data_IF_957333259828
#
_entry.id   IF_957333259828
#
_cell.length_a   1.000
_cell.length_b   1.000
_cell.length_c   1.000
_cell.angle_alpha   90.00
_cell.angle_beta   90.00
_cell.angle_gamma   90.00
#
_symmetry.space_group_name_H-M   'P 1'
#
loop_
_entity.id
_entity.type
_entity.pdbx_description
1 polymer ?
#
# COMPACT_ATOMS: atom_id res chain seq x y z
N UNK A 1 -3.08 0.21 -23.46
CA UNK A 1 -1.92 -0.25 -22.95
C UNK A 1 -1.10 -0.83 -23.55
N UNK A 2 0.46 0.16 -23.59
CA UNK A 2 1.42 -0.01 -24.29
C UNK A 2 2.39 -1.12 -24.12
N UNK A 3 3.24 -1.98 -24.60
CA UNK A 3 4.03 -3.47 -23.93
C UNK A 3 4.53 -2.91 -23.04
N UNK A 4 5.01 -3.51 -21.68
CA UNK A 4 6.04 -3.83 -21.06
C UNK A 4 7.14 -4.32 -21.96
N UNK A 5 8.34 -2.97 -21.69
CA UNK A 5 9.60 -3.62 -22.33
C UNK A 5 10.82 -3.83 -21.54
N UNK A 6 10.90 -3.64 -20.13
CA UNK A 6 11.02 -4.03 -19.27
C UNK A 6 10.69 -4.04 -17.87
N UNK A 7 11.34 -5.18 -16.84
CA UNK A 7 10.76 -5.41 -15.52
C UNK A 7 11.91 -5.55 -14.91
N UNK A 8 12.23 -4.97 -13.52
CA UNK A 8 13.57 -5.18 -12.57
C UNK A 8 12.91 -5.30 -11.35
N UNK A 9 13.17 -6.72 -10.88
CA UNK A 9 12.78 -6.64 -9.78
C UNK A 9 14.09 -7.07 -8.45
N UNK A 10 14.16 -6.53 -7.20
CA UNK A 10 15.14 -7.09 -6.19
C UNK A 10 14.30 -8.69 -5.54
N UNK A 11 15.04 -9.02 -5.65
CA UNK A 11 14.59 -10.45 -4.68
C UNK A 11 15.74 -10.26 -3.65
N UNK A 12 15.02 -10.31 -2.21
CA UNK A 12 15.73 -10.17 -0.95
C UNK A 12 15.93 -11.30 -0.37
N UNK A 13 15.88 -12.34 -0.35
CA UNK A 13 16.03 -13.76 0.36
C UNK A 13 17.54 -14.26 -0.94
N UNK A 14 17.50 -14.01 -2.03
CA UNK A 14 19.43 -14.09 -2.74
C UNK A 14 20.34 -12.39 -2.88
N UNK A 15 19.43 -11.31 -2.12
CA UNK A 15 19.92 -9.74 -2.64
C UNK A 15 20.22 -9.85 -3.91
N UNK A 16 19.45 -10.41 -4.97
CA UNK A 16 20.02 -10.29 -6.24
C UNK A 16 18.79 -9.24 -7.50
N UNK A 17 18.83 -8.07 -7.84
CA UNK A 17 18.40 -7.37 -8.97
C UNK A 17 18.35 -8.15 -10.00
N UNK A 18 17.08 -8.72 -10.69
CA UNK A 18 17.06 -9.19 -11.84
C UNK A 18 16.31 -7.83 -13.02
N UNK A 19 16.42 -8.74 -14.01
CA UNK A 19 15.97 -7.66 -15.14
C UNK A 19 15.36 -8.29 -16.28
N UNK A 20 14.35 -8.86 -16.69
CA UNK A 20 13.69 -9.00 -18.03
C UNK A 20 13.54 -7.68 -18.84
N UNK A 21 14.18 -8.03 -19.96
CA UNK A 21 13.56 -6.93 -20.92
C UNK A 21 13.43 -7.45 -22.35
N UNK A 22 13.13 -6.81 -23.41
CA UNK A 22 12.52 -6.86 -24.68
C UNK A 22 13.09 -5.45 -25.57
N UNK A 23 14.21 -5.55 -26.08
CA UNK A 23 15.03 -4.47 -26.72
C UNK A 23 14.39 -3.81 -28.19
N UNK A 24 14.04 -3.02 -28.18
CA UNK A 24 13.43 -2.24 -29.59
C UNK A 24 13.94 -3.18 -30.71
N UNK A 25 12.90 -3.15 -31.61
CA UNK A 25 13.23 -3.50 -33.08
C UNK A 25 14.10 -3.05 -33.92
N UNK A 26 14.74 -2.11 -33.38
CA UNK A 26 15.89 -1.08 -34.35
C UNK A 26 17.43 -2.05 -34.07
N UNK A 27 17.59 -2.37 -32.58
CA UNK A 27 18.51 -2.90 -32.30
C UNK A 27 18.40 -4.26 -32.40
N UNK A 28 19.26 -5.03 -32.79
CA UNK A 28 19.85 -6.83 -32.60
C UNK A 28 19.89 -7.76 -31.49
N UNK A 29 18.98 -8.50 -31.11
CA UNK A 29 19.60 -9.18 -29.60
C UNK A 29 20.54 -8.99 -29.67
N UNK A 30 21.98 -9.80 -30.55
CA UNK A 30 23.30 -9.71 -29.91
C UNK A 30 23.93 -8.07 -29.81
N UNK A 31 23.58 -7.17 -30.30
CA UNK A 31 23.65 -5.57 -29.76
C UNK A 31 23.07 -5.43 -28.74
N UNK A 32 21.94 -5.28 -28.19
CA UNK A 32 21.27 -5.62 -27.30
C UNK A 32 22.05 -6.09 -26.12
N UNK A 33 22.35 -7.07 -25.63
CA UNK A 33 23.58 -8.36 -25.03
C UNK A 33 24.70 -7.80 -24.71
N UNK A 34 25.17 -7.27 -26.19
CA UNK A 34 26.76 -6.55 -25.51
C UNK A 34 26.42 -5.21 -25.26
N UNK A 35 25.37 -4.26 -25.03
CA UNK A 35 24.73 -3.28 -23.93
C UNK A 35 24.57 -3.51 -22.46
N UNK A 36 23.94 -4.41 -22.33
CA UNK A 36 23.70 -5.40 -21.07
C UNK A 36 24.36 -6.00 -20.62
N UNK A 37 25.35 -6.40 -21.20
CA UNK A 37 26.43 -7.38 -20.74
C UNK A 37 27.09 -7.20 -19.28
N UNK A 38 27.12 -5.79 -18.93
CA UNK A 38 27.68 -5.07 -17.73
C UNK A 38 26.27 -5.25 -16.91
N UNK A 39 25.47 -5.23 -16.57
CA UNK A 39 24.39 -5.71 -15.57
C UNK A 39 23.82 -7.25 -15.49
N UNK A 40 24.62 -7.65 -14.28
CA UNK A 40 24.27 -9.02 -13.87
C UNK A 40 23.06 -9.18 -13.81
N UNK A 41 22.11 -10.85 -13.90
CA UNK A 41 21.04 -10.89 -14.07
C UNK A 41 20.22 -10.50 -14.91
N UNK A 42 20.47 -10.04 -16.23
CA UNK A 42 19.72 -9.57 -17.28
C UNK A 42 19.62 -10.07 -18.08
N UNK A 43 18.02 -11.06 -18.20
CA UNK A 43 17.65 -11.61 -19.27
C UNK A 43 17.01 -10.75 -20.38
N UNK A 44 17.24 -10.93 -21.50
CA UNK A 44 16.63 -10.21 -23.06
C UNK A 44 15.67 -11.23 -23.50
N UNK A 45 14.53 -11.14 -24.02
CA UNK A 45 13.54 -11.67 -24.54
C UNK A 45 13.17 -11.14 -26.08
N UNK A 46 12.78 -12.14 -27.36
CA UNK A 46 12.37 -11.29 -27.81
C UNK A 46 10.70 -10.76 -27.79
N UNK A 47 10.17 -11.27 -27.58
CA UNK A 47 8.55 -10.86 -27.27
C UNK A 47 7.88 -10.94 -25.63
N UNK A 48 7.09 -9.61 -25.53
CA UNK A 48 6.73 -9.45 -24.45
C UNK A 48 6.08 -10.84 -23.69
N UNK A 49 5.85 -11.48 -24.25
CA UNK A 49 5.20 -12.72 -23.72
C UNK A 49 5.95 -13.68 -23.00
N UNK A 50 7.03 -13.86 -23.61
CA UNK A 50 8.25 -14.72 -22.92
C UNK A 50 8.62 -13.94 -21.85
N UNK A 51 9.19 -12.46 -21.82
CA UNK A 51 9.16 -11.44 -20.53
C UNK A 51 8.65 -11.73 -19.47
N UNK A 52 6.71 -11.73 -19.32
CA UNK A 52 6.20 -11.67 -18.68
C UNK A 52 5.91 -12.80 -17.89
N UNK A 53 6.10 -14.44 -18.99
CA UNK A 53 5.73 -15.91 -18.57
C UNK A 53 7.26 -15.69 -17.58
N UNK A 54 8.56 -15.38 -17.67
CA UNK A 54 9.44 -15.22 -17.02
C UNK A 54 9.63 -14.41 -15.56
N UNK A 55 8.74 -13.20 -15.91
CA UNK A 55 8.39 -12.71 -14.31
C UNK A 55 7.45 -13.48 -13.70
N UNK A 56 6.69 -14.32 -14.04
CA UNK A 56 5.26 -14.78 -13.35
C UNK A 56 6.22 -15.78 -12.53
N UNK A 57 7.58 -16.52 -13.40
CA UNK A 57 8.20 -17.83 -12.76
C UNK A 57 9.15 -17.13 -11.45
N UNK A 58 9.70 -15.50 -11.74
CA UNK A 58 10.93 -15.11 -10.92
C UNK A 58 10.21 -14.44 -9.57
N UNK A 59 8.44 -14.32 -9.70
CA UNK A 59 8.12 -14.13 -8.65
C UNK A 59 6.76 -15.37 -7.84
N UNK A 60 7.19 -16.68 -8.51
CA UNK A 60 6.52 -17.51 -8.03
C UNK A 60 6.37 -17.89 -6.45
N UNK A 61 7.41 -17.37 -5.66
CA UNK A 61 8.00 -18.24 -4.64
C UNK A 61 8.00 -16.72 -3.75
N UNK A 62 8.21 -15.91 -4.39
CA UNK A 62 7.49 -13.89 -3.27
C UNK A 62 6.21 -14.09 -2.23
N UNK A 63 5.96 -14.31 -1.12
CA UNK A 63 4.85 -13.94 -0.14
C UNK A 63 4.40 -12.84 -0.42
N UNK A 64 5.54 -11.11 -0.51
CA UNK A 64 5.43 -9.93 -0.33
C UNK A 64 6.09 -10.18 -2.03
N UNK A 65 5.04 -8.63 -2.28
CA UNK A 65 5.26 -8.09 -3.88
C UNK A 65 5.18 -6.71 -2.97
N UNK A 66 6.31 -5.34 -3.62
CA UNK A 66 6.21 -4.69 -3.33
C UNK A 66 7.12 -3.49 -4.60
N UNK A 67 6.85 -2.14 -4.49
CA UNK A 67 6.61 -1.07 -4.93
C UNK A 67 6.56 0.44 -5.31
N UNK A 68 6.89 1.01 -5.97
CA UNK A 68 6.46 2.50 -5.21
C UNK A 68 5.22 3.42 -5.89
N UNK A 69 3.85 3.36 -5.29
CA UNK A 69 3.16 3.48 -5.82
C UNK A 69 2.31 2.24 -7.18
N UNK A 70 3.12 1.45 -6.75
CA UNK A 70 2.48 0.05 -7.16
C UNK A 70 1.08 -0.39 -7.42
N UNK A 71 0.39 -0.36 -6.04
CA UNK A 71 -0.88 -0.01 -6.28
C UNK A 71 -1.71 -0.04 -7.22
N UNK A 72 -1.25 1.12 -7.03
CA UNK A 72 -2.40 2.62 -8.27
C UNK A 72 -1.61 2.42 -9.92
N UNK A 73 -0.28 1.77 -9.95
CA UNK A 73 -0.22 1.51 -11.60
C UNK A 73 0.50 0.21 -11.85
N UNK A 74 1.40 -0.11 -10.87
CA UNK A 74 2.40 -1.71 -11.68
C UNK A 74 1.94 -2.91 -12.01
N UNK A 75 0.73 -2.92 -10.43
CA UNK A 75 0.09 -4.28 -10.28
C UNK A 75 -0.62 -3.92 -11.52
N UNK A 76 -2.13 -2.98 -11.44
CA UNK A 76 -3.21 -3.21 -12.42
C UNK A 76 -2.46 -3.43 -13.95
N UNK A 77 -1.41 -2.52 -14.21
CA UNK A 77 -0.79 -2.76 -15.65
C UNK A 77 -0.46 -3.74 -15.69
N UNK A 78 0.17 -4.16 -14.88
CA UNK A 78 0.79 -5.64 -15.19
C UNK A 78 0.00 -7.01 -15.13
N UNK A 79 -1.54 -7.12 -14.15
CA UNK A 79 -2.34 -7.97 -14.38
C UNK A 79 -3.24 -7.63 -15.90
N UNK A 80 -3.09 -6.26 -16.75
CA UNK A 80 -4.11 -6.29 -17.79
C UNK A 80 -3.04 -6.26 -19.38
N UNK A 81 -1.61 -6.66 -18.39
CA UNK A 81 -0.59 -6.72 -19.94
C UNK A 81 -0.77 -8.54 -19.79
N UNK A 82 -0.97 -9.47 -18.45
CA UNK A 82 -1.08 -10.32 -18.85
C UNK A 82 -2.19 -11.35 -19.33
N UNK A 83 -3.49 -10.74 -18.72
CA UNK A 83 -4.48 -10.68 -19.27
C UNK A 83 -4.70 -10.95 -20.85
N UNK A 84 -3.89 -10.43 -21.47
CA UNK A 84 -4.03 -9.40 -22.97
C UNK A 84 -3.22 -10.47 -23.78
N UNK A 85 -1.62 -10.33 -23.03
CA UNK A 85 -0.53 -11.19 -24.00
C UNK A 85 -0.78 -12.70 -23.64
N UNK A 86 -0.53 -13.20 -22.61
CA UNK A 86 -0.81 -14.67 -21.91
C UNK A 86 -2.37 -14.68 -22.45
N UNK A 87 -2.79 -14.91 -20.91
CA UNK A 87 -4.44 -15.35 -20.91
C UNK A 87 -5.21 -14.54 -19.34
N UNK A 88 -6.33 -14.87 -19.37
CA UNK A 88 -6.72 -14.60 -17.80
C UNK A 88 -6.87 -15.46 -17.07
N UNK A 89 -6.23 -16.78 -17.58
CA UNK A 89 -5.85 -17.92 -16.21
C UNK A 89 -4.61 -17.87 -15.94
N UNK A 90 -3.93 -17.42 -16.62
CA UNK A 90 -1.94 -16.81 -16.08
C UNK A 90 -1.97 -15.34 -14.83
N UNK A 91 -2.99 -14.33 -15.06
CA UNK A 91 -3.32 -13.75 -13.98
C UNK A 91 -3.37 -14.67 -12.54
N UNK A 92 -3.59 -16.27 -12.53
CA UNK A 92 -3.54 -16.80 -11.07
C UNK A 92 -2.07 -17.37 -10.67
N UNK A 93 -1.10 -17.01 -11.47
CA UNK A 93 0.48 -17.20 -11.27
C UNK A 93 0.50 -15.56 -10.07
N UNK A 94 -0.17 -14.56 -10.57
CA UNK A 94 0.17 -14.29 -8.99
C UNK A 94 -0.52 -14.12 -8.30
N UNK A 95 -1.56 -14.77 -7.35
CA UNK A 95 -1.89 -15.47 -6.37
C UNK A 95 -1.25 -16.81 -6.41
N UNK A 96 -1.51 -17.29 -4.55
CA UNK A 96 -1.74 -18.53 -4.36
C UNK A 96 -2.65 -19.25 -4.18
N UNK A 97 -2.60 -20.43 -4.38
CA UNK A 97 -4.03 -21.79 -4.43
C UNK A 97 -4.51 -21.54 -5.70
N UNK A 98 -4.29 -21.28 -6.47
CA UNK A 98 -4.76 -21.07 -7.34
C UNK A 98 -5.91 -20.11 -7.93
N UNK A 99 -6.08 -19.20 -7.11
CA UNK A 99 -6.85 -17.89 -7.32
C UNK A 99 -7.17 -17.03 -8.08
N UNK A 100 -7.52 -16.31 -8.88
CA UNK A 100 -7.27 -15.47 -9.21
C UNK A 100 -7.34 -13.68 -8.87
N UNK A 101 -6.53 -12.93 -9.59
CA UNK A 101 -6.07 -11.86 -8.35
C UNK A 101 -8.32 -10.76 -8.44
N UNK A 102 -8.37 -10.08 -7.28
CA UNK A 102 -9.65 -9.56 -7.10
C UNK A 102 -9.45 -8.32 -7.66
N UNK A 103 -10.42 -7.89 -8.24
CA UNK A 103 -10.63 -6.32 -8.68
C UNK A 103 -11.33 -5.50 -7.63
N UNK A 104 -10.56 -4.27 -7.14
CA UNK A 104 -10.78 -3.80 -6.18
C UNK A 104 -10.78 -2.13 -6.65
N UNK A 105 -11.78 -1.49 -6.77
CA UNK A 105 -12.22 -0.23 -6.81
C UNK A 105 -12.23 0.57 -5.74
N UNK A 106 -11.31 1.88 -5.25
CA UNK A 106 -11.35 2.57 -4.53
C UNK A 106 -11.17 4.03 -5.02
N UNK A 107 -11.85 5.09 -3.84
CA UNK A 107 -11.97 6.22 -4.45
C UNK A 107 -10.70 6.80 -3.77
N UNK A 108 -9.33 7.51 -4.48
CA UNK A 108 -8.51 8.42 -3.47
C UNK A 108 -8.39 9.64 -4.37
N UNK A 109 -7.83 10.62 -3.48
CA UNK A 109 -8.40 11.89 -3.83
C UNK A 109 -9.47 12.71 -4.94
N UNK A 110 -10.40 11.77 -4.29
CA UNK A 110 -11.59 12.03 -5.44
C UNK A 110 -11.63 11.87 -6.57
N UNK A 111 -10.93 10.87 -6.91
CA UNK A 111 -10.90 9.84 -8.26
C UNK A 111 -10.99 8.34 -8.13
N UNK A 112 -11.72 7.79 -9.03
CA UNK A 112 -11.55 5.97 -8.60
C UNK A 112 -10.36 5.32 -9.23
N UNK A 113 -9.93 4.58 -8.69
CA UNK A 113 -8.58 3.84 -8.88
C UNK A 113 -9.04 3.04 -8.71
N UNK A 114 -8.49 2.20 -9.72
CA UNK A 114 -8.37 0.31 -10.12
C UNK A 114 -6.92 0.01 -9.33
N UNK A 115 -7.31 -0.96 -8.54
CA UNK A 115 -6.37 -2.24 -8.29
C UNK A 115 -6.60 -3.57 -7.89
N UNK A 116 -5.82 -4.12 -7.50
CA UNK A 116 -6.42 -5.81 -7.70
C UNK A 116 -5.70 -6.64 -6.35
N UNK A 117 -6.34 -7.10 -5.70
CA UNK A 117 -5.61 -7.89 -4.11
C UNK A 117 -5.52 -9.10 -5.06
N UNK A 118 -4.13 -9.69 -4.60
CA UNK A 118 -3.25 -10.95 -4.83
C UNK A 118 -3.56 -11.63 -3.85
N UNK A 119 -4.73 -12.93 -4.19
CA UNK A 119 -5.34 -13.79 -3.03
C UNK A 119 -3.61 -14.41 -2.69
N UNK A 120 -3.77 -14.65 -1.28
CA UNK A 120 -2.99 -15.62 -0.95
C UNK A 120 -1.33 -14.50 -0.56
N UNK A 121 -1.15 -13.91 -1.25
CA UNK A 121 -0.25 -13.25 -1.95
C UNK A 121 -0.04 -11.62 -1.13
N UNK A 122 1.28 -11.14 -0.61
CA UNK A 122 0.84 -9.40 0.49
C UNK A 122 1.17 -8.57 -0.49
N UNK A 123 0.94 -7.71 -1.19
CA UNK A 123 1.41 -6.46 -2.05
C UNK A 123 1.39 -5.22 -0.97
N UNK A 124 2.52 -4.73 -0.71
CA UNK A 124 2.47 -3.56 -0.19
C UNK A 124 3.40 -2.54 -0.66
N UNK A 125 2.51 -1.36 -0.75
CA UNK A 125 2.98 -0.10 -1.60
C UNK A 125 4.27 0.20 -0.99
N UNK A 126 5.24 0.35 -1.15
CA UNK A 126 6.31 1.77 -0.01
C UNK A 126 5.89 3.28 -0.05
N UNK A 127 5.07 3.50 -1.40
CA UNK A 127 4.77 4.85 -1.21
C UNK A 127 3.86 5.26 -0.08
N UNK A 128 2.42 4.11 -0.47
CA UNK A 128 1.59 4.30 1.40
C UNK A 128 2.42 3.68 2.41
N UNK A 129 3.09 2.61 2.63
CA UNK A 129 4.30 2.93 3.95
C UNK A 129 4.72 3.85 4.56
N UNK A 130 5.40 4.75 3.21
CA UNK A 130 6.10 5.61 3.32
C UNK A 130 5.63 6.65 3.82
N UNK A 131 4.12 7.46 3.43
CA UNK A 131 3.61 8.22 3.94
C UNK A 131 2.58 7.84 5.09
N UNK A 132 2.23 6.60 5.79
CA UNK A 132 1.72 5.86 6.90
C UNK A 132 2.56 6.12 8.16
N UNK A 133 4.12 5.98 8.07
CA UNK A 133 4.96 5.71 9.36
C UNK A 133 5.90 7.28 8.75
N UNK A 134 5.79 7.96 7.98
CA UNK A 134 6.36 9.18 8.10
C UNK A 134 5.67 10.91 8.37
N UNK A 135 6.20 11.14 9.24
CA UNK A 135 4.89 12.32 10.05
C UNK A 135 5.46 13.62 9.15
N UNK A 136 6.36 13.69 8.72
CA UNK A 136 6.78 14.73 8.22
C UNK A 136 6.14 15.39 6.69
N UNK A 137 5.45 16.36 6.61
CA UNK A 137 5.14 16.84 5.02
C UNK A 137 6.38 16.97 4.06
N UNK A 138 6.14 16.13 3.04
CA UNK A 138 6.94 16.56 2.22
C UNK A 138 6.74 17.23 1.04
N UNK A 139 7.78 17.83 0.12
CA UNK A 139 7.24 18.45 -1.18
C UNK A 139 6.80 18.02 -2.25
N UNK A 140 7.31 16.71 -2.62
CA UNK A 140 6.95 15.93 -3.31
C UNK A 140 7.51 14.59 -2.84
N UNK A 141 6.21 13.40 -2.88
CA UNK A 141 6.53 11.74 -2.94
C UNK A 141 6.67 11.23 -4.09
N UNK A 142 8.02 11.63 -5.08
CA UNK A 142 7.84 11.26 -6.13
C UNK A 142 8.86 10.29 -5.69
N UNK A 143 9.74 9.05 -6.48
CA UNK A 143 10.88 8.13 -5.60
C UNK A 143 12.32 9.27 -5.71
N UNK A 144 12.36 10.14 -6.71
CA UNK A 144 13.40 10.79 -6.97
C UNK A 144 13.85 11.50 -5.98
N UNK A 145 12.77 12.13 -5.56
CA UNK A 145 12.98 13.18 -4.09
C UNK A 145 13.00 12.67 -2.77
N UNK A 146 12.08 11.50 -2.88
CA UNK A 146 11.98 10.55 -1.35
C UNK A 146 13.94 9.99 -1.05
N UNK A 147 14.32 9.28 -2.65
CA UNK A 147 15.82 9.02 -2.76
C UNK A 147 16.56 9.97 -2.11
N UNK A 148 16.31 11.25 -2.54
CA UNK A 148 17.31 12.09 -2.80
C UNK A 148 17.23 12.56 -0.73
N UNK A 149 16.07 13.23 -0.63
CA UNK A 149 15.84 13.42 1.04
C UNK A 149 16.71 12.19 2.06
N UNK A 150 16.01 10.90 1.80
CA UNK A 150 16.16 9.40 2.67
C UNK A 150 18.18 9.20 2.57
N UNK A 151 18.20 8.74 1.30
CA UNK A 151 19.57 8.14 0.74
C UNK A 151 20.75 9.05 0.43
N UNK A 152 20.84 10.53 0.38
CA UNK A 152 21.49 11.47 -0.87
C UNK A 152 21.56 10.57 -1.97
N UNK A 153 20.79 9.94 -2.76
CA UNK A 153 21.50 9.63 -3.62
C UNK A 153 19.99 10.20 -5.25
N UNK A 154 20.68 10.37 -6.18
CA UNK A 154 19.96 10.94 -7.25
C UNK A 154 19.97 10.29 -8.24
N UNK A 155 18.30 10.29 -9.09
CA UNK A 155 18.00 9.34 -10.12
C UNK A 155 19.41 9.56 -11.03
N UNK A 156 19.52 8.32 -11.94
CA UNK A 156 20.16 9.33 -13.19
C UNK A 156 19.38 10.06 -14.57
N UNK A 157 19.83 10.95 -14.59
CA UNK A 157 19.49 12.33 -15.56
C UNK A 157 19.29 11.54 -16.66
N UNK A 158 18.40 11.99 -17.69
CA UNK A 158 18.21 11.42 -19.29
C UNK A 158 17.57 12.69 -19.60
N UNK A 159 17.84 12.66 -21.04
CA UNK A 159 17.21 14.11 -21.72
C UNK A 159 16.03 13.49 -22.81
N UNK A 160 14.81 14.07 -22.40
CA UNK A 160 13.47 13.44 -23.39
C UNK A 160 12.94 12.83 -22.63
N UNK A 161 12.17 12.14 -23.48
CA UNK A 161 11.26 10.97 -22.93
C UNK A 161 11.69 9.73 -22.69
N UNK A 162 10.81 8.68 -21.99
CA UNK A 162 11.34 7.26 -21.59
C UNK A 162 11.29 6.66 -22.59
N UNK A 163 10.10 6.90 -23.82
CA UNK A 163 10.65 6.34 -24.88
C UNK A 163 11.56 6.52 -25.96
N UNK A 164 11.75 7.82 -26.16
CA UNK A 164 12.75 8.22 -26.99
C UNK A 164 14.13 7.52 -26.03
N UNK A 165 14.41 7.19 -24.96
CA UNK A 165 15.63 6.71 -24.06
C UNK A 165 15.71 5.51 -24.61
N UNK A 166 14.29 4.21 -24.73
CA UNK A 166 14.52 3.04 -24.51
C UNK A 166 14.89 2.97 -26.21
N UNK A 167 14.57 3.76 -27.16
CA UNK A 167 14.80 3.73 -28.99
C UNK A 167 16.11 3.80 -29.22
N UNK A 168 16.58 5.30 -28.63
CA UNK A 168 18.10 5.54 -28.79
C UNK A 168 19.06 4.94 -28.12
N UNK A 169 18.67 4.60 -26.74
CA UNK A 169 20.09 4.04 -25.80
C UNK A 169 19.61 3.47 -25.15
N UNK A 170 19.31 1.85 -25.10
CA UNK A 170 18.65 0.56 -24.08
C UNK A 170 19.87 0.42 -23.64
N UNK A 171 20.80 0.42 -23.35
CA UNK A 171 21.88 0.25 -22.48
C UNK A 171 21.41 1.04 -21.18
N UNK A 172 21.25 3.05 -21.28
CA UNK A 172 20.87 3.72 -20.10
C UNK A 172 19.49 3.54 -19.89
N UNK A 173 18.51 2.93 -20.63
CA UNK A 173 17.32 2.51 -20.32
C UNK A 173 16.92 1.57 -19.47
N UNK A 174 17.89 0.35 -19.44
CA UNK A 174 18.26 -0.60 -18.54
C UNK A 174 18.67 -0.05 -16.94
N UNK A 175 19.80 0.57 -17.14
CA UNK A 175 20.54 1.51 -16.62
C UNK A 175 19.52 2.20 -15.43
N UNK A 176 18.60 2.86 -15.82
CA UNK A 176 17.38 3.83 -15.24
C UNK A 176 16.47 3.03 -14.53
N UNK A 177 16.24 1.61 -15.15
CA UNK A 177 15.36 0.44 -14.61
C UNK A 177 15.85 0.34 -13.25
N UNK A 178 16.82 -0.51 -13.27
CA UNK A 178 17.64 -1.41 -12.51
C UNK A 178 18.06 -0.21 -11.17
N UNK A 179 18.60 0.96 -11.36
CA UNK A 179 18.56 2.11 -10.35
C UNK A 179 17.66 2.18 -10.03
N UNK A 180 16.22 2.52 -10.55
CA UNK A 180 14.84 2.86 -9.44
C UNK A 180 14.43 1.85 -8.82
N UNK A 181 14.59 0.50 -9.37
CA UNK A 181 14.38 -0.74 -8.34
C UNK A 181 15.31 -0.74 -6.90
N UNK A 182 16.95 -0.43 -7.42
CA UNK A 182 17.77 -0.44 -6.56
C UNK A 182 17.50 0.71 -5.23
N UNK A 183 17.23 1.64 -5.59
CA UNK A 183 16.43 2.60 -5.14
C UNK A 183 15.68 2.09 -3.96
N UNK A 184 14.79 1.66 -4.96
CA UNK A 184 13.56 1.37 -3.76
C UNK A 184 14.27 0.05 -2.14
N UNK A 185 15.11 -1.37 -2.51
CA UNK A 185 15.94 -1.70 -1.87
C UNK A 185 16.67 -1.37 -1.07
N UNK A 186 17.51 0.08 -1.41
CA UNK A 186 18.05 0.42 -0.41
C UNK A 186 17.36 1.30 0.67
N UNK A 187 15.80 2.28 0.14
CA UNK A 187 14.96 3.04 1.11
C UNK A 187 14.48 1.45 2.07
N UNK A 188 14.12 1.07 1.74
CA UNK A 188 13.49 -0.36 2.65
C UNK A 188 14.16 -1.09 3.50
N UNK A 189 15.72 -1.09 3.31
CA UNK A 189 16.98 -1.62 3.88
C UNK A 189 16.94 -0.42 5.05
N UNK A 190 17.12 0.60 4.35
CA UNK A 190 16.73 1.86 5.71
C UNK A 190 15.91 2.02 6.65
N UNK A 191 14.35 2.36 5.93
CA UNK A 191 13.60 2.47 6.86
C UNK A 191 12.76 1.82 7.38
N UNK A 192 13.01 0.04 6.52
CA UNK A 192 12.43 -0.90 7.33
C UNK A 192 10.96 -0.80 7.92
N UNK A 193 10.15 -0.57 6.69
CA UNK A 193 9.03 -0.22 6.88
C UNK A 193 7.68 -1.76 7.00
N UNK A 194 8.39 -2.52 5.97
CA UNK A 194 7.77 -3.90 5.79
C UNK A 194 8.02 -4.62 6.94
N UNK A 195 9.07 -4.91 7.75
CA UNK A 195 9.79 -5.20 9.22
C UNK A 195 8.78 -4.24 9.89
N UNK A 196 8.51 -3.36 10.29
CA UNK A 196 7.36 -2.10 10.79
C UNK A 196 5.97 -2.65 10.77
N UNK A 197 5.54 -3.40 9.69
CA UNK A 197 4.62 -3.37 9.58
C UNK A 197 3.91 -4.87 9.55
N UNK A 198 5.52 -5.64 9.81
CA UNK A 198 5.55 -7.14 10.10
C UNK A 198 5.05 -7.17 12.02
N UNK A 199 6.17 -6.66 12.55
CA UNK A 199 5.76 -6.28 14.02
C UNK A 199 4.92 -5.73 14.66
N UNK A 200 3.68 -4.78 13.31
CA UNK A 200 2.56 -4.47 13.94
C UNK A 200 1.52 -5.64 13.69
N UNK A 201 1.63 -6.33 12.54
CA UNK A 201 0.94 -7.42 12.60
C UNK A 201 0.82 -8.45 13.56
N UNK A 202 2.12 -8.53 13.61
CA UNK A 202 2.38 -10.03 14.94
C UNK A 202 1.76 -9.60 16.07
N UNK A 203 2.03 -8.41 16.96
CA UNK A 203 1.76 -7.78 18.13
C UNK A 203 0.13 -8.09 18.06
N UNK A 204 -0.32 -7.61 16.59
CA UNK A 204 -1.67 -7.19 17.16
C UNK A 204 -2.87 -8.37 16.84
N UNK A 205 -1.75 -9.78 16.14
CA UNK A 205 -2.52 -11.10 15.14
C UNK A 205 -3.39 -10.25 14.57
N UNK A 206 -3.13 -9.61 13.32
CA UNK A 206 -3.72 -9.65 12.41
C UNK A 206 -2.94 -9.81 10.96
N UNK A 207 -3.41 -9.88 10.18
CA UNK A 207 -2.64 -10.02 8.52
C UNK A 207 -1.89 -9.06 8.50
N UNK A 208 -0.89 -8.94 7.62
CA UNK A 208 0.24 -8.12 7.35
C UNK A 208 -0.19 -6.80 6.14
N UNK A 209 -1.31 -7.33 5.23
CA UNK A 209 -2.51 -6.18 4.91
C UNK A 209 -2.98 -5.27 5.66
N UNK A 210 -3.73 -5.89 6.56
CA UNK A 210 -4.80 -5.06 7.75
C UNK A 210 -3.60 -4.15 8.21
N UNK A 211 -2.30 -4.16 8.33
CA UNK A 211 -1.72 -2.72 9.30
C UNK A 211 -1.77 -1.36 8.33
N UNK A 212 -2.13 -1.17 6.99
CA UNK A 212 -2.35 -0.15 6.72
C UNK A 212 -3.64 0.44 7.19
N UNK A 213 -4.45 -0.02 8.31
CA UNK A 213 -5.58 0.07 8.40
C UNK A 213 -5.43 0.20 9.88
N UNK A 214 -5.43 1.71 10.60
CA UNK A 214 -5.25 1.97 11.85
C UNK A 214 -6.49 1.48 12.61
N UNK A 215 -7.75 1.69 12.21
CA UNK A 215 -8.78 1.40 12.63
C UNK A 215 -9.15 -0.19 13.09
N UNK A 216 -8.82 -1.14 11.98
CA UNK A 216 -8.68 -2.67 12.14
C UNK A 216 -7.45 -2.88 13.15
N UNK A 217 -6.37 -1.91 12.72
CA UNK A 217 -5.25 -2.76 13.78
C UNK A 217 -5.55 -2.41 15.38
N UNK A 218 -6.41 -1.16 15.55
CA UNK A 218 -6.59 -1.03 16.80
C UNK A 218 -7.83 -1.69 17.76
N UNK A 219 -8.88 -1.85 16.73
CA UNK A 219 -10.17 -2.92 17.33
C UNK A 219 -9.19 -4.10 17.53
N UNK A 220 -8.53 -4.77 16.74
CA UNK A 220 -7.57 -5.93 17.47
C UNK A 220 -6.82 -5.84 18.25
N UNK A 221 -6.44 -5.18 18.72
CA UNK A 221 -5.58 -4.85 20.02
C UNK A 221 -7.07 -5.29 20.97
N UNK A 222 -7.77 -3.90 20.91
CA UNK A 222 -8.78 -4.29 22.14
C UNK A 222 -9.47 -5.46 22.47
N UNK A 223 -9.71 -6.32 21.15
CA UNK A 223 -10.01 -7.57 21.60
C UNK A 223 -9.48 -8.31 21.86
N UNK A 224 -7.42 -8.23 21.20
CA UNK A 224 -6.83 -9.20 22.33
C UNK A 224 -6.82 -8.56 23.66
N UNK A 225 -6.42 -7.85 24.20
CA UNK A 225 -6.82 -7.44 25.76
C UNK A 225 -7.78 -7.74 26.46
N UNK A 226 -9.40 -7.39 25.96
CA UNK A 226 -10.30 -7.75 26.33
C UNK A 226 -10.46 -9.37 26.66
N UNK A 227 -9.75 -10.12 25.99
CA UNK A 227 -9.49 -11.99 26.11
C UNK A 227 -8.69 -12.17 26.42
N UNK A 228 -7.63 -11.67 26.65
CA UNK A 228 -6.60 -11.24 28.10
C UNK A 228 -6.57 -11.48 29.33
N UNK A 229 -8.00 -10.06 29.34
CA UNK A 229 -8.90 -10.30 30.90
C UNK A 229 -9.76 -11.14 31.28
N UNK A 230 -10.45 -12.23 29.94
CA UNK A 230 -11.71 -13.01 30.08
C UNK A 230 -13.29 -12.15 30.02
N UNK A 231 -12.74 -11.15 29.17
CA UNK A 231 -14.04 -10.43 28.97
C UNK A 231 -14.05 -10.79 27.36
N UNK A 232 -15.98 -11.01 27.03
CA UNK A 232 -16.16 -10.98 25.76
C UNK A 232 -16.81 -9.97 24.61
N UNK A 233 -15.86 -9.96 23.95
CA UNK A 233 -16.32 -8.37 22.95
C UNK A 233 -17.67 -9.12 22.22
N UNK A 234 -18.75 -7.98 22.23
CA UNK A 234 -19.41 -7.81 21.19
C UNK A 234 -19.47 -8.31 19.67
N UNK A 235 -20.08 -8.83 18.62
CA UNK A 235 -19.93 -8.94 17.57
C UNK A 235 -20.38 -7.97 16.95
N UNK A 236 -19.55 -8.09 15.77
CA UNK A 236 -20.01 -6.38 14.84
C UNK A 236 -21.45 -6.72 14.16
N UNK A 237 -22.37 -5.70 14.63
CA UNK A 237 -23.82 -5.67 14.06
C UNK A 237 -23.80 -5.24 12.67
N UNK A 238 -24.06 -5.97 12.01
CA UNK A 238 -24.16 -6.08 10.18
C UNK A 238 -25.43 -5.12 9.81
N UNK A 239 -25.24 -4.35 9.20
CA UNK A 239 -27.10 -3.49 8.84
C UNK A 239 -27.85 -4.11 8.20
N UNK A 240 -29.28 -4.21 8.62
CA UNK A 240 -30.29 -4.85 7.89
C UNK A 240 -30.47 -4.81 6.78
N UNK A 241 -30.47 -4.94 5.56
CA UNK A 241 -30.84 -3.88 4.16
C UNK A 241 -32.40 -2.96 4.42
N UNK A 242 -32.41 -1.91 4.25
CA UNK A 242 -33.35 -1.22 4.97
C UNK A 242 -33.29 -0.11 5.91
N UNK A 243 -32.03 -0.96 6.85
CA UNK A 243 -31.98 0.21 7.65
C UNK A 243 -31.35 1.93 7.49
N UNK A 244 -31.53 2.69 7.63
CA UNK A 244 -31.15 4.11 7.08
C UNK A 244 -30.30 4.64 8.39
N UNK A 245 -29.18 4.77 8.13
CA UNK A 245 -28.16 5.59 9.17
C UNK A 245 -28.37 6.92 9.47
N UNK A 246 -29.12 6.68 11.19
CA UNK A 246 -29.22 7.86 12.13
C UNK A 246 -27.88 8.13 11.72
N UNK A 247 -27.41 9.09 11.45
CA UNK A 247 -25.91 9.70 11.61
C UNK A 247 -26.26 10.16 13.11
N UNK A 248 -25.22 10.05 14.03
CA UNK A 248 -25.11 10.62 15.23
C UNK A 248 -25.05 12.06 15.48
N UNK A 249 -25.97 12.24 16.28
CA UNK A 249 -25.95 14.08 16.55
C UNK A 249 -23.66 14.45 16.82
N UNK A 250 -23.66 15.33 15.99
CA UNK A 250 -22.28 15.53 15.64
C UNK A 250 -21.83 16.73 17.02
N UNK A 251 -20.64 17.03 17.14
CA UNK A 251 -20.28 18.02 18.19
C UNK A 251 -20.86 19.72 17.84
N UNK A 252 -21.02 20.12 18.93
CA UNK A 252 -21.07 21.25 18.31
C UNK A 252 -19.66 22.66 17.95
N UNK A 253 -20.10 23.13 16.83
CA UNK A 253 -19.50 24.06 15.93
C UNK A 253 -19.92 25.25 16.11
N UNK A 254 -19.11 25.89 16.59
CA UNK A 254 -19.33 27.48 16.78
C UNK A 254 -19.36 28.07 15.30
N UNK A 255 -20.31 29.11 14.63
CA UNK A 255 -20.42 29.85 13.49
C UNK A 255 -19.13 30.59 13.41
N UNK A 256 -17.76 30.65 12.46
CA UNK A 256 -16.88 31.42 12.80
C UNK A 256 -17.21 32.60 12.16
N UNK A 257 -16.58 34.09 13.13
CA UNK A 257 -17.17 34.99 13.05
C UNK A 257 -15.99 35.35 11.25
N UNK A 258 -16.93 35.82 10.24
CA UNK A 258 -16.49 36.18 9.04
C UNK A 258 -15.48 37.61 9.49
N UNK A 259 -14.26 38.25 9.15
CA UNK A 259 -13.47 38.99 9.06
C UNK A 259 -12.04 39.20 9.31
N UNK A 260 -11.35 40.28 9.86
CA UNK A 260 -10.17 40.27 9.84
C UNK A 260 -9.92 40.36 11.71
N UNK A 261 -9.50 40.04 12.55
CA UNK A 261 -9.39 40.16 13.77
C UNK A 261 -7.85 40.23 14.09
N UNK A 262 -7.72 41.11 15.11
CA UNK A 262 -6.54 41.64 16.03
C UNK A 262 -6.24 40.71 17.23
N UNK A 263 -5.32 39.76 17.62
CA UNK A 263 -5.10 39.76 19.12
C UNK A 263 -5.74 38.36 19.26
N UNK A 264 -5.68 37.46 18.35
CA UNK A 264 -5.90 35.83 18.15
C UNK A 264 -5.18 35.31 19.20
N UNK A 265 -5.92 34.21 19.99
CA UNK A 265 -5.12 33.47 20.66
C UNK A 265 -5.90 32.14 20.17
N UNK A 266 -5.33 31.18 20.01
CA UNK A 266 -5.65 29.62 20.01
C UNK A 266 -5.09 28.87 20.93
N UNK A 267 -6.29 28.12 21.36
CA UNK A 267 -5.93 27.28 22.64
C UNK A 267 -6.07 25.53 22.24
N UNK A 268 -5.65 24.52 22.30
CA UNK A 268 -5.92 23.33 21.49
C UNK A 268 -5.74 22.52 22.88
N UNK A 269 -6.75 21.55 23.03
CA UNK A 269 -7.12 20.92 24.61
C UNK A 269 -6.35 19.41 23.90
N UNK A 270 -5.03 18.81 24.33
CA UNK A 270 -4.09 18.07 23.92
C UNK A 270 -5.28 16.91 24.32
N UNK A 271 -4.88 15.55 23.28
CA UNK A 271 -6.15 14.38 23.34
C UNK A 271 -7.38 15.00 23.89
N UNK A 272 -7.92 15.74 23.78
CA UNK A 272 -9.41 15.99 24.00
C UNK A 272 -10.81 14.72 24.40
N UNK A 273 -10.63 14.11 23.24
CA UNK A 273 -11.11 12.60 23.49
C UNK A 273 -10.79 11.52 24.79
N UNK A 274 -9.54 11.59 24.26
CA UNK A 274 -8.83 10.40 25.28
C UNK A 274 -8.86 11.10 27.02
N UNK A 275 -8.74 12.22 26.89
CA UNK A 275 -8.82 13.27 28.42
C UNK A 275 -9.83 12.97 29.09
N UNK A 276 -10.86 13.32 27.77
CA UNK A 276 -12.46 13.31 28.67
C UNK A 276 -13.29 12.14 28.77
N UNK A 277 -12.83 10.83 27.83
CA UNK A 277 -12.52 9.67 28.07
C UNK A 277 -12.35 9.25 29.79
N UNK A 278 -11.21 9.53 29.52
CA UNK A 278 -10.64 9.17 30.87
C UNK A 278 -11.03 9.48 32.27
N UNK A 279 -11.25 11.17 32.22
CA UNK A 279 -11.63 12.04 33.27
C UNK A 279 -13.08 11.79 33.77
N UNK A 280 -14.09 11.39 32.43
CA UNK A 280 -15.45 11.22 32.54
C UNK A 280 -15.28 9.33 33.72
N UNK A 281 -14.17 8.29 32.95
CA UNK A 281 -14.70 7.02 33.45
C UNK A 281 -15.76 6.54 32.11
N UNK A 282 -15.72 6.93 31.12
CA UNK A 282 -16.52 6.40 29.86
C UNK A 282 -16.28 5.01 29.38
N UNK A 283 -16.75 3.97 29.64
CA UNK A 283 -16.47 2.78 29.34
C UNK A 283 -18.09 2.32 28.84
N UNK A 284 -17.99 0.95 28.91
CA UNK A 284 -19.45 0.18 28.44
C UNK A 284 -20.10 -0.27 29.19
N UNK A 285 -19.16 0.00 30.40
CA UNK A 285 -19.91 -0.67 31.87
C UNK A 285 -20.45 0.27 32.43
N UNK A 286 -19.53 1.75 32.03
CA UNK A 286 -20.11 2.91 33.27
C UNK A 286 -21.32 3.88 32.24
N UNK A 287 -21.64 3.26 31.72
CA UNK A 287 -23.07 3.78 30.65
C UNK A 287 -24.20 3.64 30.87
N UNK A 288 -24.94 4.72 31.84
CA UNK A 288 -26.48 4.56 31.81
C UNK A 288 -27.03 5.08 30.84
N UNK A 289 -27.90 4.51 30.37
CA UNK A 289 -29.31 4.55 29.62
C UNK A 289 -30.57 5.18 30.16
N UNK A 290 -30.74 5.83 29.81
CA UNK A 290 -32.51 6.21 30.51
C UNK A 290 -33.24 6.26 29.23
N UNK A 291 -33.87 4.98 29.36
CA UNK A 291 -35.34 4.86 28.14
C UNK A 291 -36.23 4.82 28.74
N UNK A 292 -37.40 5.72 28.15
CA UNK A 292 -38.41 5.95 28.70
C UNK A 292 -39.14 4.95 28.81
N UNK A 293 -38.58 3.90 27.93
CA UNK A 293 -39.64 2.71 27.83
C UNK A 293 -39.05 1.48 28.23
N UNK A 294 -37.88 1.70 28.87
CA UNK A 294 -37.47 0.31 29.46
C UNK A 294 -37.63 0.38 30.84
N UNK A 295 -37.64 -0.35 31.61
CA UNK A 295 -37.89 -0.66 32.72
C UNK A 295 -36.65 -0.51 33.63
N UNK A 296 -36.27 0.23 34.50
CA UNK A 296 -35.24 0.51 35.62
C UNK A 296 -34.69 -0.57 36.02
N UNK A 297 -35.57 -1.61 36.42
CA UNK A 297 -35.15 -2.98 36.92
C UNK A 297 -34.56 -4.33 35.90
N UNK A 298 -34.73 -3.76 34.81
CA UNK A 298 -34.47 -4.78 33.84
C UNK A 298 -32.65 -4.37 33.21
N UNK A 299 -32.44 -2.81 33.49
CA UNK A 299 -31.11 -2.86 33.19
C UNK A 299 -30.17 -3.25 34.71
N UNK A 300 -30.80 -2.86 35.63
CA UNK A 300 -29.98 -3.59 36.87
C UNK A 300 -29.95 -5.26 36.89
N UNK A 301 -30.65 -5.88 36.32
CA UNK A 301 -30.79 -7.19 36.41
C UNK A 301 -29.63 -7.66 35.47
N UNK A 302 -29.31 -7.17 34.47
CA UNK A 302 -28.47 -7.24 33.18
C UNK A 302 -26.98 -6.90 33.06
N UNK A 303 -26.38 -5.81 34.20
CA UNK A 303 -25.40 -5.18 34.38
C UNK A 303 -24.20 -6.57 35.26
#
# INVERSE_FOLDING_TARGET
FMPITAISCYMSWTDQLVTLAVPPKTIRMKDAEDLTKRFDNTMLFEKEKDLLDAFLQLVEDADILSGWNSEGYDIPYTVGRIQKVLSGDDTRRLCFWGEKPKRRVFEKYGREQLSFDLVGRVHLDLLELYRKYTYEERHSFRLDAIGEHELGEKKTVYEGSLDNLYKNDFGLFIEYNRQDTALLAKLEKKLKFIELANEIAHQNTVLLQTTMGAVAVTEQAIVNEAHRRGMQVPGRKYKKDGEENQPAAGAHVATPQKGIHDWIGSVDINSLYPSVIRALNMGPETIAVAYTHLRAHETSLHL
#
